data_IF_731823222564
#
_entry.id   IF_731823222564
#
_cell.length_a   1.000
_cell.length_b   1.000
_cell.length_c   1.000
_cell.angle_alpha   90.00
_cell.angle_beta   90.00
_cell.angle_gamma   90.00
#
_symmetry.space_group_name_H-M   'P 1'
#
loop_
_entity.id
_entity.type
_entity.pdbx_description
1 polymer ?
#
# COMPACT_ATOMS: atom_id res chain seq x y z
N UNK A 1 26.76 -17.94 5.18
CA UNK A 1 25.60 -18.20 5.28
C UNK A 1 24.58 -17.45 5.28
N UNK A 2 23.62 -17.63 4.17
CA UNK A 2 22.78 -16.31 3.72
C UNK A 2 21.51 -16.92 4.86
N UNK A 3 21.16 -15.41 5.33
CA UNK A 3 20.15 -15.31 6.61
C UNK A 3 18.82 -14.84 5.62
N UNK A 4 17.63 -15.55 6.73
CA UNK A 4 16.37 -15.61 5.80
C UNK A 4 15.81 -15.13 7.12
N UNK A 5 14.77 -14.43 6.71
CA UNK A 5 12.95 -14.19 7.97
C UNK A 5 11.81 -13.90 6.26
N UNK A 6 10.99 -13.92 7.13
CA UNK A 6 9.60 -14.47 5.96
C UNK A 6 9.16 -13.09 6.52
N UNK A 7 7.88 -12.35 5.48
CA UNK A 7 7.12 -11.63 6.17
C UNK A 7 5.86 -11.89 5.46
N UNK A 8 4.76 -11.43 5.90
CA UNK A 8 3.51 -11.68 5.53
C UNK A 8 2.79 -10.10 5.29
N UNK A 9 2.58 -9.91 4.47
CA UNK A 9 1.85 -8.64 3.34
C UNK A 9 0.49 -8.39 2.88
N UNK A 10 -0.81 -8.61 3.11
CA UNK A 10 -1.87 -8.52 1.91
C UNK A 10 -1.70 -9.91 1.37
N UNK A 11 -1.54 -11.01 2.42
CA UNK A 11 -1.78 -12.76 2.50
C UNK A 11 -0.72 -12.86 1.23
N UNK A 12 0.18 -11.85 1.09
CA UNK A 12 1.48 -13.06 -0.08
C UNK A 12 2.45 -12.76 0.71
N UNK A 13 3.45 -13.79 0.88
CA UNK A 13 4.49 -14.36 1.96
C UNK A 13 5.93 -13.70 1.24
N UNK A 14 6.50 -13.25 1.96
CA UNK A 14 7.58 -12.56 1.19
C UNK A 14 8.86 -13.02 2.00
N UNK A 15 9.59 -14.01 1.27
CA UNK A 15 10.77 -14.44 1.95
C UNK A 15 12.33 -13.67 1.56
N UNK A 16 12.69 -12.77 2.63
CA UNK A 16 13.45 -11.89 2.25
C UNK A 16 15.25 -12.67 2.90
N UNK A 17 15.62 -12.79 2.23
CA UNK A 17 17.40 -13.37 2.51
C UNK A 17 18.25 -12.01 2.16
N UNK A 18 19.18 -12.37 3.51
CA UNK A 18 20.35 -11.68 2.83
C UNK A 18 21.79 -11.90 3.76
N UNK A 19 22.99 -11.17 3.19
CA UNK A 19 24.09 -11.62 3.37
C UNK A 19 24.82 -11.10 4.64
N UNK A 20 24.18 -9.61 5.09
CA UNK A 20 24.82 -9.30 6.26
C UNK A 20 24.37 -9.36 7.33
N UNK A 21 24.66 -9.72 8.05
CA UNK A 21 23.97 -9.98 9.55
C UNK A 21 23.13 -8.60 10.45
N UNK A 22 24.04 -7.32 10.25
CA UNK A 22 24.00 -6.35 10.95
C UNK A 22 22.71 -5.50 9.85
N UNK A 23 22.52 -6.09 8.19
CA UNK A 23 21.30 -5.75 7.85
C UNK A 23 20.09 -6.50 8.31
N UNK A 24 20.13 -7.83 8.34
CA UNK A 24 19.49 -9.04 8.69
C UNK A 24 17.94 -8.70 9.80
N UNK A 25 19.15 -8.23 11.04
CA UNK A 25 18.84 -7.77 12.77
C UNK A 25 17.91 -6.62 12.46
N UNK A 26 18.42 -5.95 11.68
CA UNK A 26 17.99 -4.20 11.08
C UNK A 26 16.47 -4.31 10.67
N UNK A 27 16.50 -5.19 9.45
CA UNK A 27 15.29 -5.40 8.77
C UNK A 27 13.95 -6.31 9.55
N UNK A 28 14.82 -6.99 10.33
CA UNK A 28 13.67 -7.87 11.19
C UNK A 28 13.08 -7.12 12.16
N UNK A 29 13.80 -6.62 12.91
CA UNK A 29 13.36 -5.75 14.26
C UNK A 29 12.11 -4.52 13.20
N UNK A 30 12.68 -3.82 12.27
CA UNK A 30 12.17 -3.22 11.78
C UNK A 30 10.43 -3.62 11.00
N UNK A 31 10.40 -4.77 10.62
CA UNK A 31 9.31 -5.13 9.97
C UNK A 31 8.89 -6.40 11.09
N UNK A 32 8.88 -6.66 12.26
CA UNK A 32 8.71 -7.39 13.09
C UNK A 32 7.17 -8.09 13.38
N UNK A 33 6.44 -7.24 13.26
CA UNK A 33 5.07 -7.27 13.12
C UNK A 33 4.01 -7.63 12.07
N UNK A 34 4.93 -7.84 10.86
CA UNK A 34 4.72 -8.55 9.50
C UNK A 34 5.69 -9.51 9.92
N UNK A 35 6.22 -10.16 10.56
CA UNK A 35 6.71 -11.47 10.19
C UNK A 35 6.09 -12.65 10.27
N UNK A 36 6.17 -13.52 9.43
CA UNK A 36 5.68 -14.61 10.01
C UNK A 36 6.09 -16.26 9.31
N UNK A 37 6.13 -17.29 10.53
CA UNK A 37 7.01 -18.30 9.55
C UNK A 37 6.25 -19.16 9.11
N UNK A 38 5.01 -18.86 8.70
CA UNK A 38 4.23 -19.98 8.19
C UNK A 38 3.59 -19.22 6.86
N UNK A 39 4.89 -19.85 5.66
CA UNK A 39 4.73 -19.46 4.31
C UNK A 39 3.12 -19.79 3.78
N UNK A 40 2.38 -18.95 3.08
CA UNK A 40 1.00 -19.36 3.08
C UNK A 40 1.91 -19.56 1.01
N UNK A 41 0.76 -20.29 0.25
CA UNK A 41 0.19 -20.65 -1.06
C UNK A 41 1.58 -19.96 -1.71
N UNK A 42 1.47 -18.32 -1.74
CA UNK A 42 1.66 -16.92 -2.82
C UNK A 42 2.99 -16.89 -1.85
N UNK A 43 4.24 -17.07 -2.68
CA UNK A 43 5.60 -16.71 -1.86
C UNK A 43 6.33 -16.31 -3.09
N UNK A 44 6.81 -14.85 -3.05
CA UNK A 44 7.88 -14.24 -3.40
C UNK A 44 9.05 -14.13 -2.23
N UNK A 45 10.43 -14.01 -3.38
CA UNK A 45 11.78 -14.57 -2.68
C UNK A 45 11.87 -13.04 -3.01
N UNK A 46 13.15 -12.37 -1.84
CA UNK A 46 13.85 -11.07 -2.40
C UNK A 46 15.04 -11.68 -1.76
N UNK A 47 16.19 -11.28 -2.43
CA UNK A 47 17.77 -11.12 -2.01
C UNK A 47 17.88 -10.28 -1.96
N UNK A 48 18.52 -9.46 -0.96
CA UNK A 48 19.20 -8.07 -0.48
C UNK A 48 20.47 -8.20 -0.02
N UNK A 49 21.57 -7.39 -1.22
CA UNK A 49 22.77 -7.80 -1.71
C UNK A 49 23.32 -5.94 -1.22
N UNK A 50 24.43 -5.92 -0.14
CA UNK A 50 25.00 -4.53 -0.45
C UNK A 50 26.10 -4.67 -1.91
N UNK A 51 26.47 -3.65 -2.44
CA UNK A 51 27.20 -3.61 -3.67
C UNK A 51 28.04 -2.03 -3.52
N UNK A 52 29.40 -2.39 -4.23
CA UNK A 52 29.96 -1.28 -4.50
C UNK A 52 30.12 -0.75 -5.68
N UNK A 53 29.15 -1.13 -6.51
CA UNK A 53 29.29 -0.86 -7.64
C UNK A 53 28.30 0.69 -8.50
N UNK A 54 28.91 1.51 -8.95
CA UNK A 54 28.17 2.61 -9.42
C UNK A 54 26.76 2.61 -9.76
N UNK A 55 25.89 3.23 -9.62
CA UNK A 55 24.47 2.97 -10.51
C UNK A 55 24.51 3.72 -11.49
N UNK A 56 24.03 3.10 -12.35
CA UNK A 56 24.20 3.42 -13.74
C UNK A 56 22.40 4.07 -13.89
N UNK A 57 22.17 5.54 -13.82
CA UNK A 57 21.47 6.53 -14.44
C UNK A 57 20.20 6.84 -13.17
N UNK A 58 19.75 7.89 -13.25
CA UNK A 58 18.54 8.19 -12.83
C UNK A 58 17.77 7.38 -13.34
N UNK A 59 16.58 6.93 -13.03
CA UNK A 59 15.45 6.75 -13.95
C UNK A 59 14.77 6.32 -12.61
N UNK A 60 13.50 6.75 -12.67
CA UNK A 60 12.09 6.11 -11.72
C UNK A 60 11.30 5.25 -11.97
N UNK A 61 10.87 4.23 -11.56
CA UNK A 61 10.88 3.39 -11.34
C UNK A 61 9.86 2.81 -12.79
N UNK A 62 10.82 1.31 -13.07
CA UNK A 62 9.89 1.21 -15.08
C UNK A 62 9.54 -0.57 -14.38
N UNK A 63 8.31 -0.30 -15.41
CA UNK A 63 8.29 -1.68 -15.70
C UNK A 63 9.19 -2.45 -17.26
N UNK A 64 10.25 -2.76 -16.84
CA UNK A 64 11.21 -3.69 -18.18
C UNK A 64 10.79 -4.19 -18.97
N UNK A 65 9.15 -5.21 -18.60
CA UNK A 65 8.30 -5.44 -20.08
C UNK A 65 7.30 -5.79 -18.49
N UNK A 66 6.34 -7.07 -19.17
CA UNK A 66 5.12 -7.36 -18.89
C UNK A 66 5.15 -7.89 -17.25
N UNK A 67 6.07 -8.12 -16.73
CA UNK A 67 6.41 -9.57 -15.91
C UNK A 67 7.48 -8.89 -14.94
N UNK A 68 8.01 -7.73 -15.68
CA UNK A 68 9.61 -7.39 -14.80
C UNK A 68 9.65 -6.07 -14.60
N UNK A 69 9.45 -5.96 -13.13
CA UNK A 69 9.54 -4.42 -12.55
C UNK A 69 11.21 -4.34 -12.54
N UNK A 70 11.70 -2.99 -12.81
CA UNK A 70 13.51 -2.82 -12.71
C UNK A 70 13.14 -1.01 -12.49
N UNK A 71 14.02 -0.66 -11.25
CA UNK A 71 14.23 0.62 -10.88
C UNK A 71 15.38 1.03 -9.83
N UNK A 72 15.76 2.24 -10.29
CA UNK A 72 17.12 2.75 -9.63
C UNK A 72 16.45 3.90 -8.65
N UNK A 73 17.05 4.05 -7.78
CA UNK A 73 16.91 5.75 -6.65
C UNK A 73 18.35 6.32 -6.35
N UNK A 74 18.86 6.86 -6.89
CA UNK A 74 19.96 7.54 -6.45
C UNK A 74 20.32 8.39 -5.26
N UNK A 75 18.91 8.96 -4.94
CA UNK A 75 18.91 9.01 -4.07
C UNK A 75 18.91 8.55 -2.46
N UNK A 76 18.16 7.63 -2.63
CA UNK A 76 18.48 6.45 -1.45
C UNK A 76 19.33 5.63 -1.62
N UNK A 77 20.52 5.65 -2.93
CA UNK A 77 21.48 5.00 -3.36
C UNK A 77 20.87 3.32 -3.50
N UNK A 78 20.40 3.07 -4.43
CA UNK A 78 20.16 1.60 -4.42
C UNK A 78 19.41 1.36 -5.89
N UNK A 79 19.29 0.07 -6.01
CA UNK A 79 18.23 -0.84 -7.32
C UNK A 79 17.57 -1.74 -6.90
N UNK A 80 16.75 -2.02 -7.31
CA UNK A 80 15.31 -3.35 -7.10
C UNK A 80 15.09 -3.89 -8.74
N UNK A 81 15.04 -4.83 -8.54
CA UNK A 81 14.79 -5.81 -9.76
C UNK A 81 13.89 -6.76 -9.50
N UNK A 82 12.60 -7.43 -10.03
CA UNK A 82 11.96 -8.38 -9.68
C UNK A 82 11.06 -8.62 -10.55
N UNK A 83 10.88 -10.11 -10.82
CA UNK A 83 10.22 -10.48 -12.01
C UNK A 83 9.13 -11.88 -11.42
N UNK A 84 8.25 -11.73 -12.16
CA UNK A 84 6.97 -11.67 -11.51
C UNK A 84 6.16 -13.55 -12.12
N UNK A 85 7.29 -13.66 -12.86
CA UNK A 85 7.60 -15.56 -13.65
C UNK A 85 8.25 -16.25 -12.76
N UNK A 86 8.90 -15.92 -12.12
CA UNK A 86 9.39 -16.87 -11.08
C UNK A 86 9.59 -16.71 -9.30
N UNK A 87 8.55 -15.39 -9.57
CA UNK A 87 8.57 -14.76 -8.15
C UNK A 87 9.92 -14.35 -7.46
N UNK A 88 10.51 -13.92 -7.97
CA UNK A 88 12.03 -13.67 -7.47
C UNK A 88 12.54 -12.09 -7.74
N UNK A 89 13.14 -11.48 -7.16
CA UNK A 89 13.39 -10.48 -7.32
C UNK A 89 15.02 -9.97 -6.26
N UNK A 90 15.81 -9.04 -6.36
CA UNK A 90 17.25 -8.67 -6.02
C UNK A 90 17.07 -6.81 -5.78
N UNK A 91 17.61 -6.62 -4.52
CA UNK A 91 17.83 -5.05 -4.03
C UNK A 91 19.07 -4.94 -3.72
N UNK A 92 19.83 -4.02 -4.80
CA UNK A 92 21.22 -3.75 -4.82
C UNK A 92 21.26 -2.66 -3.72
N UNK A 93 22.14 -2.02 -3.03
CA UNK A 93 22.06 -1.31 -2.06
C UNK A 93 23.43 -0.60 -1.96
N UNK A 94 23.53 0.38 -2.70
CA UNK A 94 25.40 1.56 -2.05
C UNK A 94 25.13 2.01 -1.26
N UNK A 95 24.61 2.27 0.03
CA UNK A 95 24.30 2.79 0.98
C UNK A 95 23.81 1.92 2.62
N UNK A 96 24.48 2.46 3.41
CA UNK A 96 24.09 1.49 5.32
C UNK A 96 22.97 2.58 5.31
N UNK A 97 22.50 2.07 6.95
CA UNK A 97 21.98 3.06 8.44
C UNK A 97 20.39 3.15 7.69
N UNK A 98 20.16 4.72 7.89
CA UNK A 98 18.48 5.01 7.69
C UNK A 98 18.17 4.59 5.82
N UNK A 99 19.07 5.29 4.78
CA UNK A 99 19.55 5.17 3.75
C UNK A 99 18.69 3.74 3.06
N UNK A 100 19.41 2.89 3.45
CA UNK A 100 19.18 0.88 3.28
C UNK A 100 17.94 0.80 3.55
N UNK A 101 17.38 1.13 4.73
CA UNK A 101 16.14 1.07 5.43
C UNK A 101 15.02 1.61 4.46
N UNK A 102 14.83 2.59 4.20
CA UNK A 102 14.45 3.74 3.72
C UNK A 102 13.94 2.87 2.05
N UNK A 103 15.14 2.62 1.25
CA UNK A 103 14.95 2.01 0.20
C UNK A 103 14.86 0.67 -0.15
N UNK A 104 14.70 -0.13 1.14
CA UNK A 104 14.14 -1.41 1.07
C UNK A 104 12.41 -1.21 0.88
N UNK A 105 11.82 -0.03 1.80
CA UNK A 105 11.04 0.11 2.21
C UNK A 105 10.19 0.58 0.67
N UNK A 106 10.68 1.35 0.25
CA UNK A 106 10.62 1.84 -1.40
C UNK A 106 10.43 0.59 -2.38
N UNK A 107 11.28 -0.55 -2.03
CA UNK A 107 11.60 -1.48 -2.85
C UNK A 107 9.99 -2.78 -3.15
N UNK A 108 9.72 -2.55 -1.17
CA UNK A 108 8.36 -3.53 -0.68
C UNK A 108 7.27 -2.89 -1.70
N UNK A 109 7.36 -1.18 -1.52
CA UNK A 109 6.12 -0.46 -1.99
C UNK A 109 5.81 -0.95 -3.68
N UNK A 110 6.72 -0.63 -4.48
CA UNK A 110 6.79 -0.37 -5.56
C UNK A 110 6.28 -2.29 -6.43
N UNK A 111 7.50 -3.05 -5.19
CA UNK A 111 6.84 -4.58 -5.55
C UNK A 111 5.17 -4.82 -5.55
N UNK A 112 5.05 -4.61 -4.43
CA UNK A 112 3.63 -4.97 -3.91
C UNK A 112 2.63 -4.26 -5.14
N UNK A 113 3.00 -2.72 -5.47
CA UNK A 113 2.05 -2.28 -6.41
C UNK A 113 2.01 -3.05 -7.51
N UNK A 114 2.90 -3.48 -7.75
CA UNK A 114 3.34 -4.78 -8.94
C UNK A 114 2.55 -5.79 -9.38
N UNK A 115 2.65 -6.80 -8.17
CA UNK A 115 2.15 -8.03 -7.91
C UNK A 115 0.71 -7.81 -7.34
N UNK A 116 0.06 -6.75 -6.57
CA UNK A 116 -1.20 -7.29 -6.19
C UNK A 116 -2.11 -6.96 -7.50
N UNK A 117 -2.14 -6.95 -8.58
CA UNK A 117 -3.55 -6.91 -9.78
C UNK A 117 -2.82 -8.30 -10.38
N UNK A 118 -1.73 -9.62 -10.19
CA UNK A 118 -2.17 -10.83 -9.92
C UNK A 118 -2.56 -11.51 -8.75
N UNK A 119 -3.01 -11.01 -7.61
CA UNK A 119 -3.72 -11.39 -6.63
C UNK A 119 -5.03 -10.87 -6.46
N UNK A 120 -5.96 -10.53 -7.39
CA UNK A 120 -6.96 -10.15 -7.40
C UNK A 120 -7.28 -8.98 -6.33
N UNK A 121 -6.05 -8.03 -6.43
CA UNK A 121 -5.77 -6.70 -5.65
C UNK A 121 -5.29 -5.58 -6.29
N UNK A 122 -5.77 -4.58 -5.69
CA UNK A 122 -4.56 -3.14 -6.14
C UNK A 122 -4.56 -2.81 -5.13
N UNK A 123 -3.37 -1.53 -5.06
CA UNK A 123 -2.75 -0.78 -4.68
C UNK A 123 -3.05 0.75 -4.61
N UNK A 124 -4.13 1.60 -3.73
CA UNK A 124 -4.62 2.88 -4.06
C UNK A 124 -3.65 3.95 -3.55
N UNK A 125 -3.77 4.20 -3.62
CA UNK A 125 -3.14 5.71 -3.41
C UNK A 125 -4.35 7.06 -2.42
N UNK A 126 -4.17 6.78 -1.17
CA UNK A 126 -5.25 6.59 -0.01
C UNK A 126 -4.76 6.52 1.02
N UNK A 127 -5.39 6.88 2.18
CA UNK A 127 -5.39 7.12 3.53
C UNK A 127 -6.44 5.90 3.51
N UNK A 128 -5.97 4.91 4.37
CA UNK A 128 -6.94 3.85 5.21
C UNK A 128 -6.94 3.60 6.67
N UNK A 129 -7.53 3.52 7.51
CA UNK A 129 -8.06 3.21 9.16
C UNK A 129 -8.96 1.92 9.30
N UNK A 130 -8.79 1.92 10.40
CA UNK A 130 -9.53 1.05 10.71
C UNK A 130 -10.40 1.15 12.22
N UNK A 131 -11.67 1.08 12.37
CA UNK A 131 -12.54 1.33 13.63
C UNK A 131 -13.49 0.14 13.71
N UNK A 132 -13.50 -0.48 15.01
CA UNK A 132 -14.50 -1.42 15.11
C UNK A 132 -14.78 -2.97 14.33
N UNK A 133 -13.22 -2.73 14.14
CA UNK A 133 -12.86 -4.37 12.59
C UNK A 133 -13.37 -3.72 11.76
N UNK A 134 -13.81 -2.42 11.03
CA UNK A 134 -14.39 -2.43 9.55
C UNK A 134 -13.24 -1.39 9.03
N UNK A 135 -13.00 -1.68 7.50
CA UNK A 135 -11.79 -0.75 7.00
C UNK A 135 -12.30 0.59 6.68
N UNK A 136 -11.62 1.77 6.80
CA UNK A 136 -12.54 2.59 5.76
C UNK A 136 -11.36 3.29 5.12
N UNK A 137 -11.67 4.14 3.68
CA UNK A 137 -10.61 3.91 2.93
C UNK A 137 -11.03 5.61 2.57
N UNK A 138 -10.04 6.65 2.37
CA UNK A 138 -9.98 7.73 2.23
C UNK A 138 -9.22 8.58 0.75
N UNK A 139 -10.29 8.75 -0.12
CA UNK A 139 -9.78 8.55 -1.09
C UNK A 139 -10.17 10.28 -1.64
N UNK A 140 -8.82 11.07 -2.45
CA UNK A 140 -9.10 12.05 -3.06
C UNK A 140 -7.68 12.52 -3.79
N UNK A 141 -8.15 13.56 -5.15
CA UNK A 141 -6.65 14.44 -5.82
C UNK A 141 -5.78 14.47 -4.50
N UNK A 142 -4.68 14.71 -4.93
CA UNK A 142 -3.47 15.54 -4.34
C UNK A 142 -3.31 16.51 -3.80
N UNK A 143 -3.33 17.15 -2.71
CA UNK A 143 -3.67 17.99 -1.64
C UNK A 143 -5.29 18.19 -1.53
N UNK A 144 -5.96 17.31 -1.47
CA UNK A 144 -7.63 17.06 -0.97
C UNK A 144 -7.67 16.57 0.60
N UNK A 145 -6.69 15.99 1.55
CA UNK A 145 -6.07 16.38 2.50
C UNK A 145 -6.29 15.05 3.13
N UNK A 146 -6.46 14.12 2.35
CA UNK A 146 -5.96 12.36 2.64
C UNK A 146 -5.00 12.84 4.12
N UNK A 147 -4.19 12.59 3.89
CA UNK A 147 -3.20 12.99 5.39
C UNK A 147 -3.55 13.71 6.40
N UNK A 148 -4.67 14.42 6.14
CA UNK A 148 -5.07 15.95 6.88
C UNK A 148 -5.70 15.12 7.76
N UNK A 149 -6.76 14.07 6.91
CA UNK A 149 -8.33 13.41 7.69
C UNK A 149 -7.46 12.63 8.59
N UNK A 150 -7.00 11.80 8.79
CA UNK A 150 -5.99 11.15 9.96
C UNK A 150 -5.58 11.43 10.82
N UNK A 151 -5.48 12.79 10.93
CA UNK A 151 -5.24 13.44 11.74
C UNK A 151 -6.05 13.79 13.04
N UNK A 152 -7.04 14.18 12.19
CA UNK A 152 -8.35 15.09 12.76
C UNK A 152 -9.10 13.79 13.24
N UNK A 153 -9.23 12.66 13.22
CA UNK A 153 -9.94 11.47 13.79
C UNK A 153 -9.88 10.99 15.17
N UNK A 154 -10.54 11.03 15.84
CA UNK A 154 -10.45 10.20 17.18
C UNK A 154 -9.45 9.19 17.55
N UNK A 155 -8.93 9.04 19.07
CA UNK A 155 -7.99 7.84 18.94
C UNK A 155 -8.40 6.60 18.85
N UNK A 156 -9.77 6.50 18.69
CA UNK A 156 -10.87 5.18 18.21
C UNK A 156 -10.48 4.29 17.09
N UNK A 157 -10.02 5.37 16.16
CA UNK A 157 -9.46 5.14 14.86
C UNK A 157 -8.07 4.60 14.78
N UNK A 158 -7.75 3.01 14.55
CA UNK A 158 -6.81 2.83 13.91
C UNK A 158 -5.70 2.87 12.48
N UNK A 159 -4.90 3.75 12.48
CA UNK A 159 -4.57 4.45 10.93
C UNK A 159 -3.62 2.71 10.12
N UNK A 160 -4.11 2.48 9.41
CA UNK A 160 -3.72 1.35 8.88
C UNK A 160 -2.35 2.22 7.81
N UNK A 161 -2.32 2.62 7.29
CA UNK A 161 -1.83 3.27 6.24
C UNK A 161 -2.00 4.93 5.59
N UNK A 162 -1.04 5.77 5.25
CA UNK A 162 -1.82 7.32 5.16
C UNK A 162 -1.46 7.30 3.91
N UNK A 163 -0.49 6.78 2.92
CA UNK A 163 -0.47 6.78 1.72
C UNK A 163 -0.90 5.86 0.31
N UNK A 164 -0.59 4.28 1.03
CA UNK A 164 -0.78 3.61 0.36
C UNK A 164 -1.56 2.58 1.09
N UNK A 165 -3.57 2.36 -0.11
CA UNK A 165 -4.07 1.20 0.91
C UNK A 165 -3.96 0.40 -0.50
N UNK A 166 -3.63 -1.19 0.56
CA UNK A 166 -3.44 -2.33 -0.29
C UNK A 166 -5.19 -2.97 -0.36
N UNK A 167 -5.99 -3.32 -1.05
CA UNK A 167 -6.80 -4.16 -1.42
C UNK A 167 -7.16 -5.69 -2.28
N UNK A 168 -7.70 -6.30 -1.52
CA UNK A 168 -7.62 -7.48 -2.25
C UNK A 168 -8.63 -7.81 -2.26
N UNK A 169 -9.77 -8.85 -3.30
CA UNK A 169 -10.72 -9.51 -3.21
C UNK A 169 -10.42 -10.47 -2.19
N UNK A 170 -11.00 -11.14 -1.17
CA UNK A 170 -11.59 -12.45 -0.60
C UNK A 170 -11.84 -13.52 -1.59
N UNK A 171 -12.11 -14.26 -0.77
CA UNK A 171 -12.47 -15.99 -1.91
C UNK A 171 -13.66 -15.57 -2.50
N UNK A 172 -14.76 -14.59 -2.30
CA UNK A 172 -15.97 -14.42 -2.65
C UNK A 172 -16.56 -12.94 -3.31
N UNK A 173 -17.03 -12.51 -3.16
CA UNK A 173 -16.86 -10.47 -4.03
C UNK A 173 -16.18 -9.76 -3.06
N UNK A 174 -15.78 -10.20 -1.42
CA UNK A 174 -15.98 -8.74 -0.61
C UNK A 174 -14.19 -8.84 -0.75
N UNK A 175 -13.93 -7.32 -0.31
CA UNK A 175 -12.83 -6.81 -0.64
C UNK A 175 -12.44 -6.90 1.05
N UNK A 176 -11.01 -7.29 1.34
CA UNK A 176 -10.06 -6.60 2.58
C UNK A 176 -9.37 -5.25 2.14
N UNK A 177 -9.25 -4.44 3.22
CA UNK A 177 -7.66 -3.68 3.67
C UNK A 177 -6.70 -4.21 4.47
N UNK A 178 -5.60 -4.22 4.00
CA UNK A 178 -4.35 -4.35 4.61
C UNK A 178 -3.61 -3.58 5.08
N UNK A 179 -3.24 -3.72 6.17
CA UNK A 179 -1.93 -2.88 6.77
C UNK A 179 -0.51 -2.84 5.66
N UNK A 180 0.12 -2.39 6.19
CA UNK A 180 1.47 -2.34 5.24
C UNK A 180 2.54 -2.25 5.99
N UNK A 181 4.31 -2.27 5.73
CA UNK A 181 4.97 -1.98 6.56
C UNK A 181 5.63 -0.70 5.79
N UNK A 182 4.73 -0.23 5.13
CA UNK A 182 5.58 0.82 3.85
C UNK A 182 5.60 1.90 4.41
N UNK A 183 6.09 2.54 6.06
CA UNK A 183 5.85 3.66 6.11
C UNK A 183 6.46 4.83 5.96
N UNK A 184 6.17 6.07 5.88
CA UNK A 184 6.40 7.38 5.31
C UNK A 184 6.56 7.72 7.10
N UNK A 185 8.19 8.31 6.94
CA UNK A 185 9.01 9.22 8.32
C UNK A 185 8.15 9.41 9.43
N UNK A 186 6.85 9.90 9.17
CA UNK A 186 6.32 11.34 9.74
C UNK A 186 4.73 10.69 10.27
N UNK A 187 4.62 9.17 10.60
CA UNK A 187 3.14 8.83 11.33
C UNK A 187 3.34 7.32 12.31
N UNK A 188 3.10 7.24 13.53
CA UNK A 188 2.64 6.09 14.37
C UNK A 188 1.57 5.40 13.81
N UNK A 189 2.24 5.22 12.12
CA UNK A 189 1.03 3.96 11.91
C UNK A 189 1.13 2.59 12.41
N UNK A 190 0.42 1.71 12.70
CA UNK A 190 0.44 0.34 13.52
C UNK A 190 1.51 -0.12 12.05
N UNK A 191 2.48 -1.20 13.00
CA UNK A 191 3.83 -1.96 12.91
C UNK A 191 2.83 -3.27 12.99
N UNK A 192 1.96 -3.66 12.61
CA UNK A 192 1.56 -5.16 12.65
C UNK A 192 0.47 -5.53 11.50
N UNK A 193 0.45 -6.69 11.21
CA UNK A 193 0.17 -7.43 10.25
C UNK A 193 -1.67 -7.43 10.47
N UNK A 194 -2.66 -6.42 9.75
CA UNK A 194 -3.89 -6.37 9.85
C UNK A 194 -4.29 -6.27 8.58
N UNK A 195 -5.62 -7.28 8.56
CA UNK A 195 -6.58 -7.51 7.53
C UNK A 195 -8.08 -7.43 8.27
N UNK A 196 -8.43 -6.09 7.60
CA UNK A 196 -10.36 -5.74 7.91
C UNK A 196 -11.21 -5.93 6.41
N UNK A 197 -12.09 -6.04 7.11
CA UNK A 197 -12.90 -6.07 5.62
C UNK A 197 -13.16 -4.62 5.42
N UNK A 198 -12.97 -4.12 3.82
CA UNK A 198 -13.21 -2.80 3.90
C UNK A 198 -15.06 -2.46 3.38
N UNK A 199 -15.02 -1.03 3.89
CA UNK A 199 -16.68 -1.15 4.84
C UNK A 199 -16.77 -0.04 4.09
N UNK A 200 -16.03 0.99 4.12
CA UNK A 200 -16.50 2.63 3.17
C UNK A 200 -15.43 3.04 2.44
N UNK A 201 -15.72 4.12 1.34
CA UNK A 201 -14.96 4.79 0.43
C UNK A 201 -15.50 6.08 0.94
N UNK A 202 -14.46 7.36 1.27
CA UNK A 202 -14.93 8.57 1.54
C UNK A 202 -14.18 9.13 0.26
N UNK A 203 -14.81 9.86 -0.35
CA UNK A 203 -13.81 10.96 -1.26
C UNK A 203 -14.03 12.51 -0.73
N UNK A 204 -12.84 12.89 -0.34
CA UNK A 204 -12.68 14.23 0.47
C UNK A 204 -12.84 15.10 -0.45
N UNK A 205 -13.54 16.09 0.42
CA UNK A 205 -14.04 17.56 -0.11
C UNK A 205 -13.64 18.53 0.93
N UNK A 206 -13.46 19.63 0.58
CA UNK A 206 -12.81 20.80 1.49
C UNK A 206 -13.59 20.87 2.03
N UNK A 207 -14.71 21.37 3.14
CA UNK A 207 -16.00 22.00 3.61
C UNK A 207 -15.52 22.92 4.93
N UNK A 208 -16.29 23.84 5.07
CA UNK A 208 -16.40 24.89 6.54
C UNK A 208 -17.22 23.90 7.51
N UNK A 209 -17.60 23.33 7.48
CA UNK A 209 -18.65 22.17 8.35
C UNK A 209 -17.67 20.73 8.08
N UNK A 210 -17.79 19.83 9.36
CA UNK A 210 -16.97 18.92 9.04
C UNK A 210 -18.71 17.61 9.16
N UNK A 211 -18.30 16.76 8.91
CA UNK A 211 -19.17 15.69 9.15
C UNK A 211 -20.28 15.63 8.29
N UNK A 212 -20.03 16.51 6.91
CA UNK A 212 -20.91 16.39 6.01
C UNK A 212 -21.06 15.17 4.84
N UNK A 213 -21.63 14.24 5.10
CA UNK A 213 -21.55 12.89 4.02
C UNK A 213 -22.99 13.12 3.18
N UNK A 214 -22.16 12.97 2.24
CA UNK A 214 -23.50 12.44 1.00
C UNK A 214 -23.24 11.12 0.31
N UNK A 215 -24.52 10.21 -0.01
CA UNK A 215 -24.00 9.19 -0.96
C UNK A 215 -23.01 9.66 -2.08
N UNK A 216 -22.40 8.71 -2.66
CA UNK A 216 -21.51 8.93 -3.96
C UNK A 216 -21.88 8.23 -5.02
N UNK A 217 -22.21 8.87 -6.52
CA UNK A 217 -22.67 7.75 -7.26
C UNK A 217 -21.08 6.55 -7.57
N UNK A 218 -22.26 5.58 -8.07
CA UNK A 218 -20.82 4.49 -8.53
C UNK A 218 -20.00 5.20 -9.42
N UNK A 219 -20.30 5.56 -10.23
CA UNK A 219 -19.55 6.28 -11.70
C UNK A 219 -18.40 7.21 -10.96
N UNK A 220 -18.94 8.13 -9.96
CA UNK A 220 -17.94 8.99 -9.08
C UNK A 220 -16.94 8.32 -8.09
N UNK A 221 -17.14 7.09 -7.44
CA UNK A 221 -16.41 6.23 -7.05
C UNK A 221 -15.38 5.50 -7.99
N UNK A 222 -16.02 4.68 -8.96
CA UNK A 222 -14.75 4.68 -9.82
C UNK A 222 -14.32 5.11 -10.68
N UNK A 223 -14.40 6.26 -10.78
CA UNK A 223 -13.63 7.48 -11.31
C UNK A 223 -12.78 7.78 -10.42
N UNK A 224 -12.79 8.32 -8.99
CA UNK A 224 -11.85 8.50 -8.09
C UNK A 224 -11.04 7.51 -7.80
N UNK A 225 -10.97 6.01 -7.82
CA UNK A 225 -10.87 5.33 -7.76
C UNK A 225 -9.09 5.13 -8.80
N UNK A 226 -9.98 4.64 -10.36
CA UNK A 226 -9.18 4.54 -11.57
C UNK A 226 -7.95 5.83 -11.24
N UNK A 227 -8.82 7.04 -10.60
CA UNK A 227 -7.37 8.23 -10.31
C UNK A 227 -6.51 7.91 -9.29
N UNK A 228 -6.93 7.30 -8.46
CA UNK A 228 -6.12 6.95 -7.55
C UNK A 228 -5.14 5.42 -7.05
N UNK A 229 -5.29 4.73 -8.67
CA UNK A 229 -5.05 3.17 -8.69
C UNK A 229 -3.47 3.73 -9.26
N UNK A 230 -3.10 2.83 -8.33
CA UNK A 230 -1.25 2.67 -9.09
C UNK A 230 -1.55 1.97 -10.18
N UNK A 231 -0.68 2.54 -11.71
CA UNK A 231 -0.85 1.58 -12.96
C UNK A 231 -1.57 1.55 -13.65
N UNK A 232 -2.53 3.06 -13.28
CA UNK A 232 -3.43 3.25 -14.38
C UNK A 232 -3.23 4.49 -15.13
N UNK A 233 -2.12 5.79 -14.22
CA UNK A 233 -2.19 6.91 -14.62
C UNK A 233 -1.20 6.85 -15.74
N UNK A 234 -1.49 8.16 -16.15
CA UNK A 234 -0.10 8.92 -17.41
C UNK A 234 1.34 8.58 -16.61
N UNK A 235 2.29 7.51 -17.49
CA UNK A 235 2.89 7.53 -16.47
C UNK A 235 3.86 6.02 -16.79
N UNK A 236 4.43 5.37 -16.10
CA UNK A 236 4.59 3.48 -16.53
C UNK A 236 3.57 2.95 -15.88
N UNK A 237 3.04 2.64 -17.74
CA UNK A 237 1.44 2.10 -17.02
C UNK A 237 2.04 0.43 -17.05
N UNK A 238 0.96 -0.26 -15.93
CA UNK A 238 1.09 -1.77 -15.44
C UNK A 238 0.64 -2.24 -16.42
N UNK A 239 1.42 -3.70 -16.28
CA UNK A 239 0.90 -4.32 -17.75
C UNK A 239 -0.65 -5.59 -17.61
N UNK A 240 -1.05 -5.27 -16.01
CA UNK A 240 -2.17 -5.92 -15.80
C UNK A 240 -3.34 -4.79 -15.81
N UNK A 241 -3.18 -3.69 -16.65
CA UNK A 241 -4.21 -2.65 -16.36
C UNK A 241 -5.35 -3.28 -16.79
N UNK A 242 -5.98 -4.28 -17.36
CA UNK A 242 -7.49 -4.88 -17.18
C UNK A 242 -7.90 -5.14 -15.95
N UNK A 243 -6.78 -5.85 -15.29
CA UNK A 243 -7.00 -6.46 -13.80
C UNK A 243 -7.21 -5.18 -12.55
N UNK A 244 -6.41 -4.49 -13.05
CA UNK A 244 -6.69 -3.10 -12.44
C UNK A 244 -7.98 -2.32 -12.26
N UNK A 245 -8.12 -1.89 -13.66
CA UNK A 245 -9.60 -1.88 -14.40
C UNK A 245 -11.22 -2.92 -13.23
N UNK A 246 -10.53 -3.91 -13.77
CA UNK A 246 -12.03 -4.85 -13.13
C UNK A 246 -11.48 -4.93 -11.67
N UNK A 247 -10.61 -4.58 -10.71
CA UNK A 247 -10.55 -4.31 -9.67
C UNK A 247 -11.60 -3.05 -9.32
N UNK A 248 -11.19 -2.04 -9.56
CA UNK A 248 -11.28 -1.15 -9.49
C UNK A 248 -13.16 -1.23 -9.38
N UNK A 249 -13.63 -1.65 -10.86
CA UNK A 249 -15.42 -1.75 -10.44
C UNK A 249 -15.87 -2.73 -9.94
N UNK A 250 -15.24 -4.03 -9.20
CA UNK A 250 -15.44 -4.50 -8.20
C UNK A 250 -15.38 -3.60 -6.62
N UNK A 251 -14.72 -2.71 -6.33
CA UNK A 251 -14.75 -2.03 -5.25
C UNK A 251 -15.61 -1.23 -5.13
N UNK A 252 -16.01 -0.39 -6.59
CA UNK A 252 -16.92 0.16 -6.51
C UNK A 252 -18.51 -0.06 -6.72
N UNK A 253 -18.20 -1.62 -6.83
CA UNK A 253 -19.80 -2.22 -6.80
C UNK A 253 -20.29 -2.59 -4.99
N UNK A 254 -19.19 -3.13 -4.53
CA UNK A 254 -18.88 -3.51 -3.63
C UNK A 254 -18.81 -2.25 -2.52
N UNK A 255 -18.07 -1.88 -2.11
CA UNK A 255 -17.94 -1.06 -0.92
C UNK A 255 -19.10 0.21 -1.46
N UNK A 256 -19.51 0.48 -0.28
CA UNK A 256 -20.31 1.81 -0.04
C UNK A 256 -19.36 3.21 -0.55
N UNK A 257 -19.64 4.06 -1.14
CA UNK A 257 -19.02 5.17 -1.38
C UNK A 257 -19.86 6.57 -1.07
N UNK A 258 -18.92 7.37 -0.55
CA UNK A 258 -19.53 8.53 0.23
C UNK A 258 -18.48 10.01 -0.18
N UNK A 259 -19.37 11.30 -0.52
CA UNK A 259 -18.61 12.16 -0.37
C UNK A 259 -18.50 12.83 1.03
N UNK A 260 -17.39 13.10 1.35
CA UNK A 260 -16.99 13.42 2.60
C UNK A 260 -16.73 15.04 2.85
N UNK A 261 -16.98 15.73 3.04
CA UNK A 261 -16.74 17.33 3.84
C UNK A 261 -16.34 17.21 5.06
N UNK A 262 -14.88 17.70 5.11
CA UNK A 262 -14.33 17.89 6.27
C UNK A 262 -13.07 19.36 6.36
N UNK A 263 -13.38 19.90 7.09
CA UNK A 263 -12.26 20.67 8.03
C UNK A 263 -10.94 20.85 8.99
N UNK A 264 -10.05 20.84 8.65
CA UNK A 264 -9.02 20.49 9.14
C UNK A 264 -8.74 20.87 11.09
N UNK A 265 -9.87 21.93 11.09
CA UNK A 265 -9.56 23.03 12.75
C UNK A 265 -10.96 21.74 13.17
N UNK A 266 -11.16 20.85 12.95
CA UNK A 266 -12.69 20.29 13.95
C UNK A 266 -12.17 18.89 13.87
N UNK A 267 -12.79 17.94 14.89
CA UNK A 267 -12.65 16.50 15.30
C UNK A 267 -13.62 15.89 13.99
N UNK A 268 -13.57 15.18 13.64
CA UNK A 268 -14.34 14.14 12.44
C UNK A 268 -15.09 12.85 13.26
N UNK A 269 -16.00 12.40 13.19
CA UNK A 269 -16.61 12.01 13.57
C UNK A 269 -17.72 10.69 12.32
N UNK A 270 -17.17 9.42 12.34
CA UNK A 270 -18.16 8.60 11.23
C UNK A 270 -18.83 7.13 11.68
N UNK A 271 -19.37 7.72 12.69
CA UNK A 271 -19.82 6.83 13.69
C UNK A 271 -21.05 6.43 13.22
N UNK A 272 -22.01 7.64 12.63
CA UNK A 272 -23.40 7.29 12.18
C UNK A 272 -22.83 6.62 10.92
N UNK A 273 -22.34 6.29 9.95
CA UNK A 273 -22.39 5.33 8.86
C UNK A 273 -22.18 4.01 8.85
N UNK A 274 -20.98 3.81 10.24
CA UNK A 274 -20.11 2.47 10.34
C UNK A 274 -21.79 1.67 11.08
N UNK A 275 -22.89 2.16 11.40
CA UNK A 275 -23.81 1.58 12.11
C UNK A 275 -25.15 1.01 11.07
N UNK A 276 -25.00 1.83 10.09
CA UNK A 276 -26.65 1.29 8.74
C UNK A 276 -25.38 0.62 7.23
N UNK A 277 -25.06 -0.50 7.35
CA UNK A 277 -25.20 -1.35 6.22
C UNK A 277 -26.90 -1.34 5.94
N UNK A 278 -26.73 -1.06 4.58
CA UNK A 278 -28.13 -1.11 4.01
C UNK A 278 -28.56 -2.50 4.17
#
# INVERSE_FOLDING_TARGET
MKLKFSLNIAEISCVITCEKYGIFQRLKTHFEGFCDSNLRKDVIYLNISQTKKKLTRDKSAHCSNATSLYYSNVGLKGECFFDMRVKTGCIFLNSGGKKMVNFIHFSLREIYKFILPFYNGIAIHASSVMFKDKGILFIGSSGDGKSTVVKVLPPAYTILHDDLALLRQDGGANYCLYSAPLRPPFYQGLNCNVKVRAENIFSLRKNRFNNTINPAPMQMALKKLIQNAHGLGIGYPHPNRNEIFKNCCGIAKTIPSFILGFSKNKTLYLDRICTHGA
#
